data_IF_933713907719
#
_entry.id   IF_933713907719
#
_cell.length_a   1.000
_cell.length_b   1.000
_cell.length_c   1.000
_cell.angle_alpha   90.00
_cell.angle_beta   90.00
_cell.angle_gamma   90.00
#
_symmetry.space_group_name_H-M   'P 1'
#
loop_
_entity.id
_entity.type
_entity.pdbx_description
1 polymer ?
#
# COMPACT_ATOMS: atom_id res chain seq x y z
N UNK A 1 19.02 -14.46 -1.92
CA UNK A 1 19.02 -13.14 -2.08
C UNK A 1 19.07 -12.71 -0.90
N UNK A 2 20.25 -11.73 -0.03
CA UNK A 2 19.98 -11.90 1.48
C UNK A 2 20.12 -9.84 1.09
N UNK A 3 19.59 -9.84 2.24
CA UNK A 3 19.32 -8.35 2.62
C UNK A 3 20.43 -7.72 3.11
N UNK A 4 20.73 -6.46 2.60
CA UNK A 4 22.09 -5.48 2.83
C UNK A 4 22.08 -4.89 4.62
N UNK A 5 21.04 -4.85 5.02
CA UNK A 5 20.71 -4.16 6.58
C UNK A 5 19.86 -5.51 7.12
N UNK A 6 20.05 -5.85 7.90
CA UNK A 6 18.21 -6.04 8.84
C UNK A 6 17.94 -5.31 9.79
N UNK A 7 16.86 -4.59 9.45
CA UNK A 7 16.16 -3.49 10.47
C UNK A 7 16.10 -3.90 11.49
N UNK A 8 15.59 -5.37 11.87
CA UNK A 8 14.63 -5.89 12.64
C UNK A 8 16.24 -5.88 14.00
N UNK A 9 17.31 -5.79 13.32
CA UNK A 9 18.53 -6.49 14.46
C UNK A 9 19.25 -4.92 15.45
N UNK A 10 18.76 -3.95 14.57
CA UNK A 10 19.35 -2.26 14.51
C UNK A 10 18.08 -2.10 15.46
N UNK A 11 18.50 -0.74 16.78
CA UNK A 11 18.13 -0.31 17.40
C UNK A 11 16.92 0.81 17.58
N UNK A 12 18.06 1.57 16.21
CA UNK A 12 17.19 2.49 15.74
C UNK A 12 15.94 2.26 14.94
N UNK A 13 16.50 1.52 13.84
CA UNK A 13 15.25 0.53 13.37
C UNK A 13 14.16 -0.09 13.62
N UNK A 14 14.30 -0.41 14.62
CA UNK A 14 13.09 -1.34 15.70
C UNK A 14 12.19 0.17 16.02
N UNK A 15 13.09 1.10 16.69
CA UNK A 15 12.02 1.90 17.49
C UNK A 15 11.64 3.05 16.05
N UNK A 16 12.08 3.30 14.89
CA UNK A 16 11.44 4.05 13.73
C UNK A 16 10.33 2.97 13.37
N UNK A 17 10.64 1.70 13.52
CA UNK A 17 9.26 1.01 12.60
C UNK A 17 7.96 0.84 13.55
N UNK A 18 8.70 0.67 15.26
CA UNK A 18 7.27 0.79 16.11
C UNK A 18 6.22 2.08 15.67
N UNK A 19 6.72 3.33 15.56
CA UNK A 19 6.60 4.49 15.29
C UNK A 19 5.85 4.68 13.83
N UNK A 20 6.47 3.95 12.81
CA UNK A 20 6.13 4.01 11.91
C UNK A 20 4.80 2.80 11.32
N UNK A 21 4.39 1.75 12.01
CA UNK A 21 3.60 0.49 12.09
C UNK A 21 2.49 1.32 12.64
N UNK A 22 2.71 2.29 14.33
CA UNK A 22 1.25 2.60 14.30
C UNK A 22 0.88 3.83 13.62
N UNK A 23 1.56 4.55 12.59
CA UNK A 23 1.10 5.19 11.93
C UNK A 23 -0.16 4.75 10.96
N UNK A 24 0.05 3.51 10.43
CA UNK A 24 -0.47 2.23 9.71
C UNK A 24 -1.51 1.77 10.41
N UNK A 25 -1.73 1.54 11.19
CA UNK A 25 -2.44 1.50 12.85
C UNK A 25 -3.67 2.51 12.43
N UNK A 26 -3.36 3.65 12.30
CA UNK A 26 -4.30 4.68 12.49
C UNK A 26 -4.92 4.73 11.22
N UNK A 27 -4.57 4.58 9.80
CA UNK A 27 -5.23 4.25 8.57
C UNK A 27 -6.03 2.93 8.39
N UNK A 28 -5.65 1.95 9.40
CA UNK A 28 -5.88 0.72 9.29
C UNK A 28 -7.09 0.64 10.11
N UNK A 29 -7.61 1.26 11.45
CA UNK A 29 -8.68 1.94 11.68
C UNK A 29 -9.61 2.68 11.53
N UNK A 30 -9.31 3.40 9.90
CA UNK A 30 -10.35 4.16 9.77
C UNK A 30 -11.22 3.59 8.92
N UNK A 31 -11.78 4.67 8.51
CA UNK A 31 -13.52 4.39 7.72
C UNK A 31 -13.19 4.20 6.17
N UNK A 32 -11.49 4.28 5.81
CA UNK A 32 -11.65 3.46 4.81
C UNK A 32 -11.56 1.78 4.17
N UNK A 33 -12.46 1.87 3.37
CA UNK A 33 -12.36 -0.10 3.07
C UNK A 33 -11.36 -0.93 2.91
N UNK A 34 -11.51 -1.75 3.85
CA UNK A 34 -9.91 -2.77 3.73
C UNK A 34 -9.71 -3.02 2.34
N UNK A 35 -10.60 -3.68 1.68
CA UNK A 35 -10.06 -4.17 0.52
C UNK A 35 -9.60 -2.84 -0.19
N UNK A 36 -10.12 -2.22 0.00
CA UNK A 36 -9.40 -0.43 -1.09
C UNK A 36 -7.83 -0.35 -0.15
N UNK A 37 -7.78 -0.61 1.00
CA UNK A 37 -6.45 -0.27 1.58
C UNK A 37 -5.26 -1.43 0.79
N UNK A 38 -5.89 -2.51 0.95
CA UNK A 38 -4.63 -3.70 0.20
C UNK A 38 -4.42 -3.53 -1.23
N UNK A 39 -5.80 -3.00 -1.90
CA UNK A 39 -5.78 -2.71 -3.38
C UNK A 39 -4.60 -1.95 -3.61
N UNK A 40 -4.58 -0.57 -2.96
CA UNK A 40 -3.60 0.70 -2.54
C UNK A 40 -2.06 0.02 -2.59
N UNK A 41 -2.11 -0.79 -1.30
CA UNK A 41 -0.50 -1.32 -1.52
C UNK A 41 -0.27 -2.20 -1.54
N UNK A 42 -0.98 -3.34 -2.24
CA UNK A 42 -0.20 -3.73 -3.42
C UNK A 42 -0.07 -2.96 -5.02
N UNK A 43 -0.86 -1.92 -5.42
CA UNK A 43 -0.69 -1.17 -6.88
C UNK A 43 0.75 -0.32 -6.46
N UNK A 44 1.15 0.75 -5.40
CA UNK A 44 1.81 1.33 -4.54
C UNK A 44 2.99 0.10 -5.12
N UNK A 45 3.72 -1.02 -4.76
CA UNK A 45 4.08 -1.91 -3.95
C UNK A 45 4.42 -2.55 -5.72
N UNK A 46 3.90 -3.02 -6.46
CA UNK A 46 4.01 -3.10 -7.98
C UNK A 46 4.99 -2.23 -8.65
N UNK A 47 4.02 -1.23 -8.56
CA UNK A 47 5.08 -0.09 -8.90
C UNK A 47 6.47 0.40 -8.65
N UNK A 48 6.57 0.60 -7.61
CA UNK A 48 8.08 0.75 -6.81
C UNK A 48 8.73 -0.28 -6.74
N UNK A 49 8.16 -1.65 -7.20
CA UNK A 49 9.10 -3.00 -7.68
C UNK A 49 9.41 -3.50 -5.69
N UNK A 50 8.97 -3.17 -4.89
CA UNK A 50 9.41 -3.90 -3.57
C UNK A 50 8.28 -4.88 -3.68
N UNK A 51 9.33 -6.38 -3.83
CA UNK A 51 8.65 -7.08 -3.36
C UNK A 51 8.09 -7.85 -2.40
N UNK A 52 9.07 -7.57 -1.62
CA UNK A 52 8.48 -7.85 -0.05
C UNK A 52 7.27 -7.52 0.54
N UNK A 53 6.92 -6.71 0.11
CA UNK A 53 5.40 -5.51 0.36
C UNK A 53 4.09 -6.16 -0.84
N UNK A 54 4.51 -6.66 -2.30
CA UNK A 54 3.51 -7.44 -2.73
C UNK A 54 3.13 -8.34 -2.00
N UNK A 55 4.23 -9.20 -1.71
CA UNK A 55 4.21 -10.66 -1.80
C UNK A 55 3.36 -10.44 0.22
N UNK A 56 3.35 -9.76 0.99
CA UNK A 56 2.98 -9.39 2.33
C UNK A 56 1.52 -8.67 2.03
N UNK A 57 0.93 -7.60 1.08
CA UNK A 57 -0.35 -7.30 1.07
C UNK A 57 -0.95 -7.94 0.14
N UNK A 58 -0.53 -9.17 -1.10
CA UNK A 58 -1.11 -9.81 -1.57
C UNK A 58 -1.78 -11.07 -0.49
N UNK A 59 -1.01 -11.41 0.18
CA UNK A 59 -1.12 -13.08 1.37
C UNK A 59 -2.47 -12.08 2.51
N UNK A 60 -2.32 -11.09 3.07
CA UNK A 60 -2.82 -10.22 3.89
C UNK A 60 -4.27 -10.22 2.79
N UNK A 61 -4.61 -9.55 2.23
CA UNK A 61 -5.66 -9.78 0.98
C UNK A 61 -6.35 -10.73 1.21
N UNK A 62 -5.58 -12.08 0.33
CA UNK A 62 -5.89 -13.11 0.42
C UNK A 62 -6.93 -13.59 1.72
N UNK A 63 -5.91 -13.32 2.93
CA UNK A 63 -6.48 -14.09 3.87
C UNK A 63 -7.33 -13.15 4.45
N UNK A 64 -7.95 -12.11 3.72
CA UNK A 64 -9.05 -11.32 4.14
C UNK A 64 -9.91 -11.72 3.10
N UNK A 65 -9.91 -12.73 2.47
CA UNK A 65 -11.18 -12.84 1.74
C UNK A 65 -11.04 -12.27 0.06
N UNK A 66 -9.76 -11.56 -0.10
CA UNK A 66 -10.00 -11.06 -1.74
C UNK A 66 -9.73 -12.21 -2.89
N UNK A 67 -9.99 -12.12 -4.13
CA UNK A 67 -10.06 -13.09 -4.91
C UNK A 67 -8.86 -13.01 -5.52
N UNK A 68 -8.11 -14.12 -6.08
CA UNK A 68 -7.02 -14.47 -6.82
C UNK A 68 -7.50 -13.24 -8.28
N UNK A 69 -8.58 -13.36 -8.72
CA UNK A 69 -8.28 -12.60 -9.76
C UNK A 69 -8.50 -11.00 -10.11
N UNK A 70 -8.93 -10.52 -8.68
CA UNK A 70 -8.73 -9.11 -8.32
C UNK A 70 -7.14 -9.16 -8.33
N UNK A 71 -6.56 -9.96 -7.56
CA UNK A 71 -5.14 -9.32 -6.68
C UNK A 71 -4.33 -9.98 -8.21
N UNK A 72 -4.46 -10.80 -9.17
CA UNK A 72 -3.71 -10.67 -10.23
C UNK A 72 -3.92 -9.54 -11.71
N UNK A 73 -5.48 -8.70 -11.06
CA UNK A 73 -5.91 -8.39 -12.02
C UNK A 73 -5.51 -6.68 -11.90
N UNK A 74 -5.00 -6.46 -10.37
CA UNK A 74 -5.03 -4.91 -9.91
C UNK A 74 -3.52 -4.31 -10.49
N UNK A 75 -2.47 -4.95 -11.12
CA UNK A 75 -1.62 -4.07 -11.55
C UNK A 75 -2.07 -3.72 -13.18
N UNK A 76 -3.37 -4.42 -13.82
CA UNK A 76 -3.89 -3.77 -15.22
C UNK A 76 -5.34 -3.64 -15.06
N UNK A 77 -5.50 -3.09 -13.83
CA UNK A 77 -7.02 -2.70 -13.32
C UNK A 77 -7.76 -1.79 -14.50
N UNK A 78 -7.22 -1.16 -15.05
CA UNK A 78 -7.98 0.04 -15.93
C UNK A 78 -8.87 -0.69 -17.06
N UNK A 79 -8.74 -1.70 -17.21
CA UNK A 79 -8.92 -3.12 -18.12
C UNK A 79 -10.08 -3.95 -17.98
N UNK A 80 -9.79 -3.84 -16.62
CA UNK A 80 -10.61 -4.86 -15.53
C UNK A 80 -11.79 -4.40 -14.72
N UNK A 81 -12.67 -5.18 -15.28
CA UNK A 81 -14.41 -4.37 -15.08
C UNK A 81 -14.93 -5.69 -13.60
N UNK A 82 -13.51 -5.81 -12.44
CA UNK A 82 -13.95 -6.65 -11.24
C UNK A 82 -13.79 -5.41 -10.40
N UNK A 83 -13.28 -4.23 -10.14
CA UNK A 83 -12.52 -3.74 -10.07
C UNK A 83 -14.11 -2.22 -9.65
N UNK A 84 -14.75 -1.55 -8.59
CA UNK A 84 -15.69 -0.58 -8.47
C UNK A 84 -15.20 0.83 -9.29
N UNK A 85 -15.88 1.65 -8.91
CA UNK A 85 -15.61 2.94 -9.60
C UNK A 85 -15.00 3.62 -8.15
N UNK A 86 -15.47 3.70 -6.54
CA UNK A 86 -14.09 3.99 -6.01
C UNK A 86 -12.95 3.59 -5.93
N UNK A 87 -12.76 1.86 -6.26
CA UNK A 87 -11.90 1.32 -6.24
C UNK A 87 -10.91 1.82 -7.39
N UNK A 88 -11.49 2.15 -8.41
CA UNK A 88 -10.80 2.38 -9.35
C UNK A 88 -10.11 3.98 -9.48
N UNK A 89 -10.88 4.64 -9.08
CA UNK A 89 -10.62 6.52 -8.21
C UNK A 89 -9.41 6.30 -7.46
N UNK A 90 -9.61 5.03 -6.04
CA UNK A 90 -8.29 5.07 -5.38
C UNK A 90 -7.34 4.83 -6.01
N UNK A 91 -7.21 3.86 -6.81
CA UNK A 91 -6.21 3.39 -7.72
C UNK A 91 -5.40 4.05 -8.59
N UNK A 92 -6.43 5.18 -9.13
CA UNK A 92 -5.73 5.94 -10.08
C UNK A 92 -4.85 7.02 -9.41
N UNK A 93 -5.47 7.67 -8.14
CA UNK A 93 -4.79 8.35 -7.39
C UNK A 93 -3.86 7.63 -6.59
N UNK A 94 -3.57 6.06 -6.38
CA UNK A 94 -2.52 5.84 -5.94
C UNK A 94 -1.46 5.57 -6.59
N UNK A 95 -1.59 5.57 -8.49
CA UNK A 95 -0.84 5.37 -9.26
C UNK A 95 -0.13 6.88 -9.66
N UNK A 96 -0.85 8.45 -9.32
CA UNK A 96 -0.03 9.67 -9.91
C UNK A 96 0.05 10.04 -8.29
N UNK A 97 0.08 9.71 -7.13
CA UNK A 97 0.40 9.88 -5.68
C UNK A 97 2.18 8.85 -5.98
N UNK A 98 2.17 8.02 -6.53
CA UNK A 98 3.40 6.98 -6.08
C UNK A 98 4.35 7.53 -7.18
N UNK A 99 3.47 7.53 -8.55
CA UNK A 99 4.54 8.43 -9.13
C UNK A 99 5.02 9.98 -9.77
N UNK A 100 5.44 10.41 -8.56
CA UNK A 100 5.43 12.01 -7.99
C UNK A 100 6.46 12.54 -9.05
N UNK A 101 8.04 11.92 -8.98
CA UNK A 101 8.76 11.65 -9.73
C UNK A 101 9.12 11.83 -11.48
N UNK A 102 8.45 11.28 -11.82
CA UNK A 102 8.02 10.79 -13.25
C UNK A 102 6.75 11.61 -14.21
N UNK A 103 5.73 12.07 -13.20
CA UNK A 103 4.83 12.90 -14.03
C UNK A 103 4.83 14.45 -14.12
N UNK A 104 5.99 14.65 -12.92
CA UNK A 104 5.57 15.81 -12.82
C UNK A 104 4.76 17.15 -12.21
N UNK A 105 3.92 16.87 -12.56
CA UNK A 105 2.74 17.66 -12.35
C UNK A 105 2.52 17.21 -10.80
N UNK A 106 2.27 15.76 -10.66
CA UNK A 106 1.76 15.59 -9.07
C UNK A 106 0.05 15.24 -9.30
N UNK A 107 -0.60 15.06 -8.59
CA UNK A 107 -2.54 14.34 -8.55
C UNK A 107 -2.73 15.25 -9.52
N UNK A 108 -3.63 15.02 -10.41
CA UNK A 108 -4.36 16.07 -11.25
C UNK A 108 -5.44 16.42 -10.69
N UNK A 109 -6.31 17.54 -11.19
CA UNK A 109 -7.86 17.60 -10.81
C UNK A 109 -8.71 16.82 -11.28
N UNK A 110 -8.74 15.96 -12.31
CA UNK A 110 -9.29 15.12 -12.74
C UNK A 110 -9.57 13.69 -11.66
N UNK A 111 -8.61 13.23 -11.89
CA UNK A 111 -8.19 12.32 -10.61
C UNK A 111 -9.03 12.41 -9.32
N UNK A 112 -8.71 13.90 -8.82
CA UNK A 112 -8.86 14.59 -7.44
C UNK A 112 -10.31 14.57 -7.20
N UNK A 113 -10.99 14.90 -8.30
CA UNK A 113 -12.18 15.12 -8.78
C UNK A 113 -13.22 13.96 -8.58
N UNK A 114 -12.45 13.09 -9.43
CA UNK A 114 -12.93 11.29 -9.00
C UNK A 114 -12.94 10.75 -7.55
N UNK A 115 -12.09 10.90 -6.76
CA UNK A 115 -12.13 10.23 -5.39
C UNK A 115 -12.93 11.05 -4.49
N UNK A 116 -13.48 12.55 -5.16
CA UNK A 116 -14.27 13.04 -4.06
C UNK A 116 -15.72 12.98 -4.16
N UNK A 117 -15.47 12.13 -5.48
CA UNK A 117 -17.34 11.66 -5.72
C UNK A 117 -17.39 9.93 -5.03
N UNK A 118 -16.77 9.60 -4.47
CA UNK A 118 -16.75 8.20 -3.81
C UNK A 118 -16.42 8.46 -2.23
N UNK A 119 -15.16 9.25 -1.72
CA UNK A 119 -14.76 9.15 -0.73
C UNK A 119 -14.85 10.37 0.44
N UNK A 120 -15.87 10.73 1.85
CA UNK A 120 -15.39 11.56 2.68
C UNK A 120 -14.46 12.08 2.67
N UNK A 121 -14.55 12.81 3.83
CA UNK A 121 -13.08 13.76 4.32
C UNK A 121 -12.29 12.85 4.82
N UNK A 122 -12.57 12.10 6.00
CA UNK A 122 -11.95 11.06 6.67
C UNK A 122 -11.62 9.80 6.07
N UNK A 123 -12.24 9.26 4.80
CA UNK A 123 -11.43 7.93 3.68
C UNK A 123 -10.78 9.51 3.08
N UNK A 124 -10.91 9.96 2.78
CA UNK A 124 -9.75 10.90 2.33
C UNK A 124 -8.24 10.61 2.83
N UNK A 125 -8.54 11.59 4.22
CA UNK A 125 -7.60 11.51 5.10
C UNK A 125 -6.42 10.32 4.84
N UNK A 126 -7.31 9.37 5.12
CA UNK A 126 -6.85 8.03 5.39
C UNK A 126 -6.06 7.61 3.71
N UNK A 127 -6.64 7.31 3.34
CA UNK A 127 -6.23 6.88 1.32
C UNK A 127 -4.97 7.79 1.44
N UNK A 128 -5.01 9.57 1.36
CA UNK A 128 -3.94 10.34 1.27
C UNK A 128 -2.68 9.51 1.92
N UNK A 129 -2.91 9.48 3.28
CA UNK A 129 -1.98 8.86 3.97
C UNK A 129 -1.73 7.36 4.05
N UNK A 130 -2.95 6.79 3.24
CA UNK A 130 -2.09 5.63 2.59
C UNK A 130 -1.16 5.43 2.25
N UNK A 131 -1.08 6.09 0.56
CA UNK A 131 0.08 6.14 -0.39
C UNK A 131 0.82 6.51 -0.03
N UNK A 132 0.83 7.66 1.24
CA UNK A 132 1.74 7.81 1.64
C UNK A 132 3.03 7.09 2.34
N UNK A 133 2.00 6.57 3.02
CA UNK A 133 3.18 5.63 4.00
C UNK A 133 3.41 4.48 3.25
N UNK A 134 2.64 4.08 2.22
CA UNK A 134 2.94 2.92 1.88
C UNK A 134 4.50 3.01 0.37
N UNK A 135 4.66 4.00 0.10
CA UNK A 135 5.73 4.58 -0.54
C UNK A 135 7.30 4.61 0.42
N UNK A 136 6.64 5.29 1.72
CA UNK A 136 7.79 5.28 2.67
C UNK A 136 8.14 3.46 3.11
N UNK A 137 7.33 2.60 3.00
CA UNK A 137 7.38 1.77 3.33
C UNK A 137 8.50 0.61 2.06
N UNK A 138 7.73 0.93 0.76
CA UNK A 138 8.38 0.23 0.27
C UNK A 138 10.29 0.78 -0.45
N UNK A 139 10.22 2.31 0.35
CA UNK A 139 11.76 2.35 -0.01
C UNK A 139 13.11 2.13 1.17
N UNK A 140 11.74 2.08 2.27
CA UNK A 140 12.69 1.15 3.92
C UNK A 140 12.78 -0.10 3.11
N UNK A 141 12.29 -0.91 2.81
CA UNK A 141 12.52 -2.31 1.94
C UNK A 141 13.45 -2.46 0.54
N UNK A 142 13.15 -2.05 -0.55
CA UNK A 142 14.02 -1.79 -1.24
C UNK A 142 15.42 -1.24 -1.53
N UNK A 143 15.39 -0.49 -0.72
CA UNK A 143 17.08 0.21 -0.27
C UNK A 143 17.83 -0.36 0.72
N UNK A 144 16.95 -1.75 1.31
CA UNK A 144 18.28 -2.82 1.83
C UNK A 144 17.78 -4.18 1.40
N UNK A 145 16.92 -4.14 0.33
CA UNK A 145 17.03 -5.69 -0.61
C UNK A 145 16.58 -6.42 0.67
N UNK A 146 14.97 -6.32 1.04
CA UNK A 146 14.51 -7.06 1.71
C UNK A 146 13.96 -7.98 1.02
N UNK A 147 14.72 -9.63 1.20
CA UNK A 147 13.58 -10.36 -0.05
C UNK A 147 12.20 -10.74 0.09
N UNK A 148 11.36 -11.34 -0.84
CA UNK A 148 10.14 -11.84 -0.68
C UNK A 148 9.84 -13.25 -1.00
N UNK A 149 8.45 -13.69 -0.38
CA UNK A 149 8.45 -15.34 -0.73
C UNK A 149 8.20 -15.78 0.54
N UNK A 150 8.68 -15.32 2.08
CA UNK A 150 8.90 -15.86 3.24
C UNK A 150 7.88 -15.26 3.65
N UNK A 151 6.99 -14.51 3.55
CA UNK A 151 5.63 -13.90 4.37
C UNK A 151 4.60 -14.71 5.05
N UNK A 152 4.38 -14.46 5.79
CA UNK A 152 3.02 -15.08 6.54
C UNK A 152 1.67 -14.39 7.12
N UNK A 153 0.55 -14.38 6.59
CA UNK A 153 -0.42 -13.62 7.12
C UNK A 153 -0.33 -13.55 9.20
N UNK A 154 -0.02 -12.03 9.41
CA UNK A 154 -0.45 -11.73 10.56
C UNK A 154 1.33 -11.84 10.98
N UNK A 155 2.53 -12.06 10.61
CA UNK A 155 3.58 -11.89 11.03
C UNK A 155 4.51 -10.74 11.92
N UNK A 156 3.45 -9.77 11.34
CA UNK A 156 3.96 -8.51 11.92
C UNK A 156 2.82 -7.53 13.35
N UNK A 157 1.86 -8.53 13.03
CA UNK A 157 0.98 -8.01 14.00
C UNK A 157 1.59 -7.96 15.94
N UNK A 158 2.45 -8.98 15.80
CA UNK A 158 3.15 -8.65 17.45
C UNK A 158 3.63 -7.25 17.88
N UNK A 159 4.43 -7.06 16.51
CA UNK A 159 5.27 -5.26 16.34
C UNK A 159 4.60 -4.27 16.65
N UNK A 160 2.88 -4.17 16.42
CA UNK A 160 2.18 -3.18 16.81
C UNK A 160 1.49 -3.10 18.12
N UNK A 161 2.38 -4.21 18.88
CA UNK A 161 1.67 -4.33 20.31
C UNK A 161 2.80 -3.50 21.51
#
# INVERSE_FOLDING_TARGET
MEARLNLFDNEIATKFAKRFLNAGLVIDESPLPKATQELVKIRASQINGCGLCTDMHTKEAAAAGETPVRLNLVAAWREATVFTEAERAALALTEEGTRIADIHHGVSDETWSQVREHYDDDQLAALVSLVALINAANRLNVIVRNPAGSYEPGMFASMTS
#
